data_IF_292098890399
#
_entry.id   IF_292098890399
#
_cell.length_a   1.000
_cell.length_b   1.000
_cell.length_c   1.000
_cell.angle_alpha   90.00
_cell.angle_beta   90.00
_cell.angle_gamma   90.00
#
_symmetry.space_group_name_H-M   'P 1'
#
loop_
_entity.id
_entity.type
_entity.pdbx_description
1 polymer ?
#
# COMPACT_ATOMS: atom_id res chain seq x y z
N UNK A 1 -40.00 24.69 22.31
CA UNK A 1 -38.94 25.94 22.75
C UNK A 1 -38.70 26.32 23.73
N UNK A 2 -37.49 26.22 24.60
CA UNK A 2 -35.86 25.75 24.81
C UNK A 2 -35.94 25.34 25.47
N UNK A 3 -34.42 24.47 25.15
CA UNK A 3 -33.22 23.16 25.12
C UNK A 3 -33.49 23.34 26.81
N UNK A 4 -33.55 21.72 26.90
CA UNK A 4 -33.03 20.71 28.20
C UNK A 4 -31.95 20.37 28.13
N UNK A 5 -31.07 20.68 28.85
CA UNK A 5 -29.51 20.19 29.10
C UNK A 5 -29.74 18.57 29.45
N UNK A 6 -28.91 18.01 28.73
CA UNK A 6 -28.64 17.09 29.51
C UNK A 6 -27.17 16.89 29.08
N UNK A 7 -26.27 17.13 30.32
CA UNK A 7 -24.81 16.19 30.31
C UNK A 7 -24.35 14.83 30.21
N UNK A 8 -23.49 14.39 29.23
CA UNK A 8 -23.02 13.12 29.34
C UNK A 8 -22.17 13.14 30.44
N UNK A 9 -21.93 12.01 31.24
CA UNK A 9 -21.38 11.94 32.64
C UNK A 9 -19.68 11.72 31.61
N UNK A 10 -18.66 12.13 32.35
CA UNK A 10 -17.37 11.93 32.52
C UNK A 10 -17.18 10.48 32.75
N UNK A 11 -16.97 9.46 32.12
CA UNK A 11 -16.36 8.53 32.55
C UNK A 11 -14.74 8.19 33.00
N UNK A 12 -14.40 8.72 34.56
CA UNK A 12 -13.19 8.47 34.76
C UNK A 12 -12.64 7.11 35.00
N UNK A 13 -11.71 6.85 34.49
CA UNK A 13 -11.38 5.35 34.18
C UNK A 13 -10.22 6.09 33.25
N UNK A 14 -8.66 6.02 33.25
CA UNK A 14 -7.67 6.16 32.40
C UNK A 14 -7.06 4.80 31.94
N UNK A 15 -8.43 4.68 30.50
CA UNK A 15 -7.53 3.93 29.74
C UNK A 15 -6.71 5.03 28.89
N UNK A 16 -5.19 4.67 28.72
CA UNK A 16 -4.27 5.18 27.92
C UNK A 16 -4.62 5.51 26.29
N UNK A 17 -5.30 6.53 25.97
CA UNK A 17 -5.49 7.36 24.78
C UNK A 17 -3.87 7.07 23.94
N UNK A 18 -4.08 6.28 22.86
CA UNK A 18 -2.68 6.25 22.40
C UNK A 18 -2.08 7.85 21.28
N UNK A 19 -1.13 8.10 21.92
CA UNK A 19 -1.01 9.81 21.53
C UNK A 19 -0.54 9.62 19.86
N UNK A 20 -1.48 10.03 18.99
CA UNK A 20 -1.46 9.82 17.81
C UNK A 20 -0.81 10.45 17.07
N UNK A 21 0.74 9.85 17.31
CA UNK A 21 1.68 10.04 16.65
C UNK A 21 2.70 9.55 16.07
N UNK A 22 2.24 8.34 15.95
CA UNK A 22 2.21 7.37 14.91
C UNK A 22 0.86 6.70 14.44
N UNK A 23 0.34 6.84 13.01
CA UNK A 23 -1.28 6.21 12.88
C UNK A 23 -0.82 4.44 11.98
N UNK A 24 -0.28 3.75 13.44
CA UNK A 24 0.46 3.02 13.30
C UNK A 24 -0.72 1.74 12.08
N UNK A 25 -0.46 0.92 11.14
CA UNK A 25 -1.76 -0.23 11.25
C UNK A 25 -2.35 -0.76 11.89
N UNK A 26 -1.47 -1.50 13.04
CA UNK A 26 -2.02 -1.78 14.00
C UNK A 26 -3.27 -1.30 14.67
N UNK A 27 -3.43 0.07 14.52
CA UNK A 27 -4.18 1.16 15.02
C UNK A 27 -5.54 0.72 14.63
N UNK A 28 -5.41 1.57 13.12
CA UNK A 28 -6.70 1.07 12.42
C UNK A 28 -7.20 -0.17 12.60
N UNK A 29 -6.58 -1.46 12.12
CA UNK A 29 -7.23 -2.85 12.27
C UNK A 29 -7.74 -3.20 13.41
N UNK A 30 -6.86 -2.48 14.66
CA UNK A 30 -7.84 -2.89 15.85
C UNK A 30 -9.25 -1.87 16.09
N UNK A 31 -9.34 -0.72 15.51
CA UNK A 31 -10.13 0.29 15.28
C UNK A 31 -11.29 -0.38 14.40
N UNK A 32 -10.96 -0.80 13.20
CA UNK A 32 -12.03 -1.40 12.35
C UNK A 32 -12.39 -2.80 12.56
N UNK A 33 -11.70 -3.74 13.75
CA UNK A 33 -11.98 -4.69 14.51
C UNK A 33 -12.98 -4.57 15.33
N UNK A 34 -12.78 -3.99 16.35
CA UNK A 34 -13.44 -3.24 17.51
C UNK A 34 -15.08 -2.82 16.98
N UNK A 35 -15.52 -2.34 15.82
CA UNK A 35 -16.53 -1.67 15.57
C UNK A 35 -17.18 -2.43 14.22
N UNK A 36 -16.51 -3.16 13.51
CA UNK A 36 -16.70 -3.56 12.42
C UNK A 36 -16.89 -5.10 11.98
N UNK A 37 -16.10 -6.11 13.47
CA UNK A 37 -16.45 -7.60 12.76
C UNK A 37 -17.15 -7.78 12.97
N UNK A 38 -17.88 -8.77 12.30
CA UNK A 38 -19.28 -9.58 12.28
C UNK A 38 -19.66 -10.53 13.29
N UNK A 39 -20.16 -9.74 14.42
CA UNK A 39 -21.04 -10.31 15.83
C UNK A 39 -22.10 -11.00 15.77
N UNK A 40 -22.61 -10.41 14.59
CA UNK A 40 -24.16 -10.14 14.48
C UNK A 40 -24.77 -12.17 14.78
N UNK A 41 -25.80 -12.60 15.17
CA UNK A 41 -25.91 -13.93 15.03
C UNK A 41 -27.38 -13.80 14.24
N UNK A 42 -27.00 -14.88 12.82
CA UNK A 42 -27.94 -15.53 12.11
C UNK A 42 -28.42 -16.42 11.68
N UNK A 43 -29.56 -16.77 11.71
CA UNK A 43 -30.00 -18.26 11.41
C UNK A 43 -30.80 -18.35 10.30
N UNK A 44 -30.71 -19.60 9.87
CA UNK A 44 -30.86 -20.54 8.49
C UNK A 44 -32.61 -20.73 8.99
N UNK A 45 -33.07 -20.29 7.77
CA UNK A 45 -34.26 -20.55 7.32
C UNK A 45 -34.26 -21.36 5.93
N UNK A 46 -35.64 -22.30 5.74
CA UNK A 46 -35.91 -22.43 3.90
C UNK A 46 -37.06 -22.05 3.82
N UNK A 47 -37.24 -21.36 2.75
CA UNK A 47 -38.11 -20.93 1.76
C UNK A 47 -39.06 -21.39 1.61
N UNK A 48 -40.06 -21.56 0.69
CA UNK A 48 -41.07 -22.42 0.11
C UNK A 48 -40.57 -23.49 -0.85
N UNK A 49 -39.55 -22.87 -1.45
CA UNK A 49 -39.22 -23.92 -2.68
C UNK A 49 -37.86 -24.85 -1.94
N UNK A 50 -37.79 -24.92 -0.73
CA UNK A 50 -36.74 -25.63 0.18
C UNK A 50 -35.43 -24.84 -0.09
N UNK A 51 -34.73 -23.56 -0.69
CA UNK A 51 -33.89 -23.07 -0.68
C UNK A 51 -33.32 -22.57 0.53
N UNK A 52 -32.03 -22.50 1.28
CA UNK A 52 -31.58 -22.07 2.14
C UNK A 52 -31.45 -20.88 2.33
N UNK A 53 -31.49 -19.85 3.22
CA UNK A 53 -31.49 -18.06 3.12
C UNK A 53 -31.12 -18.24 4.70
N UNK A 54 -30.25 -16.82 5.02
CA UNK A 54 -30.05 -16.77 6.61
C UNK A 54 -30.62 -14.90 6.75
N UNK A 55 -31.01 -15.27 7.84
CA UNK A 55 -32.02 -13.91 8.66
C UNK A 55 -30.94 -13.68 9.86
N UNK A 56 -31.06 -12.13 10.60
CA UNK A 56 -30.37 -12.11 11.38
C UNK A 56 -31.35 -12.51 12.78
N UNK A 57 -30.93 -12.98 13.37
CA UNK A 57 -32.17 -13.36 15.02
C UNK A 57 -31.85 -11.86 16.02
N UNK A 58 -33.03 -11.79 15.75
CA UNK A 58 -33.69 -10.12 16.96
C UNK A 58 -34.15 -10.91 18.23
N UNK A 59 -33.76 -9.79 19.17
CA UNK A 59 -34.40 -10.17 20.49
C UNK A 59 -36.22 -9.68 20.76
N UNK A 60 -36.49 -9.98 21.90
CA UNK A 60 -38.18 -9.56 22.11
C UNK A 60 -38.02 -7.56 22.28
N UNK A 61 -37.13 -7.02 21.98
CA UNK A 61 -37.12 -5.27 22.06
C UNK A 61 -36.85 -5.24 20.38
N UNK A 62 -36.50 -6.50 19.44
CA UNK A 62 -35.90 -5.56 17.99
C UNK A 62 -34.59 -5.61 17.76
N UNK A 63 -33.51 -5.74 18.66
CA UNK A 63 -32.06 -5.59 18.98
C UNK A 63 -31.83 -6.95 17.80
N UNK A 64 -30.63 -6.94 17.23
CA UNK A 64 -29.45 -7.88 16.88
C UNK A 64 -29.22 -8.68 18.15
N UNK A 65 -29.52 -9.98 17.81
CA UNK A 65 -28.82 -10.99 18.61
C UNK A 65 -27.20 -10.78 18.27
N UNK A 66 -26.13 -10.62 19.47
CA UNK A 66 -24.58 -11.51 19.26
C UNK A 66 -24.56 -12.73 19.27
N UNK A 67 -23.73 -13.09 18.49
CA UNK A 67 -23.57 -14.69 18.53
C UNK A 67 -21.70 -14.60 19.70
N UNK A 68 -22.10 -15.22 20.79
CA UNK A 68 -20.81 -14.99 22.11
C UNK A 68 -19.58 -15.69 21.20
N UNK A 69 -19.86 -16.94 20.34
CA UNK A 69 -18.75 -17.51 19.74
C UNK A 69 -18.10 -16.28 18.41
N UNK A 70 -18.43 -15.76 17.62
CA UNK A 70 -17.86 -14.57 17.10
C UNK A 70 -17.48 -13.36 17.85
N UNK A 71 -18.20 -12.86 19.17
CA UNK A 71 -17.10 -11.86 19.52
C UNK A 71 -16.38 -12.49 20.62
N UNK A 72 -16.16 -13.67 21.07
CA UNK A 72 -14.87 -14.19 21.50
C UNK A 72 -13.84 -14.51 20.61
N UNK A 73 -14.26 -14.90 19.35
CA UNK A 73 -13.33 -14.89 18.15
C UNK A 73 -12.69 -13.81 17.52
N UNK A 74 -13.57 -12.51 17.68
CA UNK A 74 -13.13 -10.77 17.72
C UNK A 74 -12.33 -10.65 18.26
N UNK A 75 -12.59 -10.83 19.62
CA UNK A 75 -11.94 -10.90 21.22
C UNK A 75 -10.40 -11.43 21.10
N UNK A 76 -10.32 -12.25 21.11
CA UNK A 76 -8.86 -13.12 20.40
C UNK A 76 -8.04 -12.47 19.56
N UNK A 77 -8.77 -12.25 18.62
CA UNK A 77 -8.15 -11.56 17.14
C UNK A 77 -7.33 -10.31 17.78
N UNK A 78 -7.91 -9.43 18.77
CA UNK A 78 -7.88 -7.98 18.98
C UNK A 78 -6.66 -8.38 19.85
N UNK A 79 -6.69 -9.42 20.61
CA UNK A 79 -5.38 -9.65 21.77
C UNK A 79 -4.78 -9.61 21.15
N UNK A 80 -4.47 -11.08 20.20
CA UNK A 80 -3.42 -11.13 19.18
C UNK A 80 -2.65 -10.41 18.62
N UNK A 81 -3.54 -9.30 18.24
CA UNK A 81 -2.82 -8.22 17.41
C UNK A 81 -2.19 -7.29 18.15
N UNK A 82 -3.12 -6.70 19.17
CA UNK A 82 -2.44 -6.21 20.11
C UNK A 82 -1.17 -6.31 20.93
N UNK A 83 -0.80 -7.52 20.77
CA UNK A 83 0.35 -8.10 21.56
C UNK A 83 1.60 -8.38 20.46
N UNK A 84 0.89 -8.06 18.92
CA UNK A 84 2.33 -7.80 18.00
C UNK A 84 2.86 -6.75 17.82
N UNK A 85 4.54 -6.69 18.14
CA UNK A 85 5.41 -5.42 18.13
C UNK A 85 4.92 -4.53 17.07
N UNK A 86 4.74 -3.41 17.70
CA UNK A 86 5.31 -1.95 16.78
C UNK A 86 5.92 -2.20 15.74
N UNK A 87 5.12 -1.96 14.51
CA UNK A 87 5.92 -1.33 13.26
C UNK A 87 5.79 -0.04 13.07
N UNK A 88 7.27 0.22 12.97
CA UNK A 88 7.79 1.58 12.97
C UNK A 88 7.38 1.92 11.72
N UNK A 89 6.47 3.29 11.28
CA UNK A 89 6.88 3.89 10.22
C UNK A 89 7.85 4.55 9.30
N UNK A 90 7.91 4.42 8.15
CA UNK A 90 9.50 4.35 7.54
C UNK A 90 10.37 6.16 7.80
N UNK A 91 9.07 6.92 8.05
CA UNK A 91 9.25 8.37 8.05
C UNK A 91 10.15 8.44 9.80
N UNK A 92 9.81 7.49 10.79
CA UNK A 92 9.97 7.61 11.88
C UNK A 92 11.43 6.75 11.96
N UNK A 93 11.36 5.86 10.94
CA UNK A 93 13.14 4.85 10.83
C UNK A 93 14.00 5.74 10.34
N UNK A 94 13.67 6.63 9.77
CA UNK A 94 14.45 7.48 8.93
C UNK A 94 15.26 9.04 9.35
N UNK A 95 14.07 9.42 10.21
CA UNK A 95 14.58 10.91 10.84
C UNK A 95 14.98 9.83 12.39
N UNK A 96 15.20 8.44 12.95
CA UNK A 96 15.76 8.41 13.75
C UNK A 96 17.14 7.78 13.33
N UNK A 97 17.13 7.29 12.27
CA UNK A 97 18.68 6.72 11.83
C UNK A 97 19.33 7.90 11.70
N UNK A 98 18.92 9.02 10.64
CA UNK A 98 19.87 9.92 10.26
C UNK A 98 19.81 11.12 11.09
N UNK A 99 19.16 11.66 11.52
CA UNK A 99 18.62 12.39 12.31
C UNK A 99 17.93 13.48 12.00
N UNK A 100 17.60 14.80 12.68
CA UNK A 100 16.79 15.96 12.23
C UNK A 100 17.68 16.79 11.63
N UNK A 101 19.01 16.86 11.98
CA UNK A 101 19.85 17.92 11.18
C UNK A 101 20.24 17.28 9.66
N UNK A 102 20.18 15.94 9.47
CA UNK A 102 20.38 15.41 7.73
C UNK A 102 18.99 15.51 7.19
N UNK A 103 18.26 15.29 7.72
CA UNK A 103 16.52 15.30 7.24
C UNK A 103 15.75 16.44 7.14
N UNK A 104 15.25 16.85 6.09
CA UNK A 104 14.41 17.75 5.72
C UNK A 104 13.20 17.26 5.78
N UNK A 105 12.05 17.31 7.08
CA UNK A 105 10.70 16.42 6.75
C UNK A 105 10.22 18.01 6.24
N UNK A 106 9.57 18.08 5.19
CA UNK A 106 8.62 18.80 4.27
C UNK A 106 7.11 17.85 4.22
N UNK A 107 6.66 16.98 5.88
CA UNK A 107 4.99 16.45 5.26
C UNK A 107 4.10 17.43 6.71
N UNK A 108 2.96 16.76 6.31
CA UNK A 108 1.65 17.65 7.18
C UNK A 108 1.85 16.96 8.87
N UNK A 109 2.92 16.19 9.11
CA UNK A 109 2.88 15.78 10.28
C UNK A 109 3.27 17.29 11.47
N UNK A 110 2.10 17.58 12.67
CA UNK A 110 1.97 17.99 13.68
C UNK A 110 3.20 17.61 14.37
N UNK A 111 3.82 16.59 14.72
CA UNK A 111 4.29 15.97 15.60
C UNK A 111 5.47 14.58 15.14
N UNK A 112 6.61 14.64 15.52
CA UNK A 112 7.49 13.18 15.13
C UNK A 112 7.99 12.74 16.37
N UNK A 113 8.54 11.56 16.00
CA UNK A 113 9.26 10.73 17.01
C UNK A 113 11.34 10.79 16.73
N UNK A 114 11.61 11.54 17.50
CA UNK A 114 13.09 11.41 17.32
C UNK A 114 13.64 10.82 18.42
N UNK A 115 15.02 10.29 18.26
CA UNK A 115 15.92 9.04 18.47
C UNK A 115 17.08 10.50 19.51
N UNK A 116 16.93 10.94 20.54
CA UNK A 116 17.76 11.69 21.54
C UNK A 116 18.98 10.68 22.35
N UNK A 117 20.20 11.44 22.26
CA UNK A 117 21.20 10.66 23.18
C UNK A 117 21.32 11.05 24.67
N UNK A 118 20.89 10.71 25.58
CA UNK A 118 20.86 11.30 27.18
C UNK A 118 22.59 11.49 27.47
N UNK A 119 22.54 12.24 28.30
CA UNK A 119 24.09 12.54 29.04
C UNK A 119 25.21 11.27 29.65
N UNK A 120 24.45 10.39 29.87
CA UNK A 120 25.08 8.64 29.93
C UNK A 120 25.17 8.30 29.05
N UNK A 121 25.29 8.76 27.51
CA UNK A 121 25.33 7.74 26.36
C UNK A 121 24.06 6.71 26.12
N UNK A 122 22.77 6.93 27.06
CA UNK A 122 21.77 6.27 26.79
C UNK A 122 21.21 6.95 25.31
N UNK A 123 20.29 6.08 24.65
CA UNK A 123 19.49 6.69 23.50
C UNK A 123 18.00 6.79 24.42
N UNK A 124 17.27 7.87 23.97
CA UNK A 124 15.77 7.77 24.38
C UNK A 124 14.88 8.15 23.22
N UNK A 125 13.56 7.89 23.00
CA UNK A 125 12.83 7.99 21.91
C UNK A 125 12.23 9.37 22.86
N UNK A 126 11.81 10.27 22.03
CA UNK A 126 11.22 11.66 22.44
C UNK A 126 10.13 12.25 21.54
N UNK A 127 9.10 12.73 21.93
CA UNK A 127 7.66 13.07 20.61
C UNK A 127 8.51 14.46 20.31
N UNK A 128 8.72 15.71 19.48
CA UNK A 128 8.99 17.02 19.11
C UNK A 128 7.45 17.24 18.26
N UNK A 129 7.15 18.59 18.78
CA UNK A 129 6.21 18.96 18.23
C UNK A 129 6.79 19.88 16.81
N UNK A 130 5.83 20.05 15.63
CA UNK A 130 6.38 20.55 14.27
C UNK A 130 5.65 22.03 14.23
N UNK A 131 6.09 22.85 13.92
CA UNK A 131 5.33 24.13 13.52
C UNK A 131 4.82 24.01 12.17
N UNK A 132 3.84 24.23 11.69
CA UNK A 132 3.17 24.75 10.53
C UNK A 132 4.45 25.37 9.63
N UNK A 133 5.13 26.38 10.09
CA UNK A 133 5.93 27.01 9.62
C UNK A 133 7.46 25.92 9.26
N UNK A 134 7.55 24.87 9.87
CA UNK A 134 8.84 24.33 9.81
C UNK A 134 8.84 23.74 8.14
N UNK A 135 7.92 23.65 7.38
CA UNK A 135 8.55 22.78 5.94
C UNK A 135 8.83 24.00 5.28
N UNK A 136 8.78 25.66 5.59
CA UNK A 136 9.31 26.29 4.77
C UNK A 136 11.15 26.28 5.06
N UNK A 137 11.16 26.12 6.50
CA UNK A 137 12.68 26.09 7.06
C UNK A 137 13.70 24.90 6.36
N UNK A 138 12.93 23.62 6.77
CA UNK A 138 13.11 22.63 5.94
C UNK A 138 13.58 22.52 4.35
N UNK A 139 12.62 22.71 4.07
CA UNK A 139 12.96 23.31 2.19
C UNK A 139 13.90 24.14 1.65
N UNK A 140 14.21 25.21 2.76
CA UNK A 140 15.06 26.37 2.43
C UNK A 140 16.59 25.49 3.18
N UNK A 141 17.10 24.64 4.11
CA UNK A 141 17.84 24.07 4.61
C UNK A 141 17.95 22.62 3.24
N UNK A 142 17.40 22.07 2.84
CA UNK A 142 17.90 21.03 1.81
C UNK A 142 18.10 21.91 0.64
N UNK A 143 17.50 23.14 -0.18
CA UNK A 143 18.44 23.20 -1.22
C UNK A 143 19.17 24.49 -0.72
N UNK A 144 19.63 25.00 0.17
CA UNK A 144 20.76 25.40 0.63
C UNK A 144 21.68 24.06 0.37
N UNK A 145 21.31 23.36 0.76
CA UNK A 145 22.71 22.15 0.60
C UNK A 145 23.29 21.48 2.20
N UNK A 146 22.56 22.60 2.81
CA UNK A 146 22.67 22.19 4.37
C UNK A 146 22.26 20.57 4.85
N UNK A 147 20.65 20.57 4.44
CA UNK A 147 20.61 18.79 4.60
C UNK A 147 20.59 18.11 3.41
N UNK A 148 20.72 17.01 3.28
CA UNK A 148 21.52 16.04 2.86
C UNK A 148 19.92 15.40 2.14
N UNK A 149 19.17 15.00 2.76
CA UNK A 149 17.70 13.76 2.37
C UNK A 149 16.47 14.79 2.92
N UNK A 150 16.01 14.74 1.51
CA UNK A 150 14.54 15.32 1.67
C UNK A 150 13.76 13.87 1.60
N UNK A 151 12.42 14.19 2.71
CA UNK A 151 11.30 13.19 2.57
C UNK A 151 10.27 14.21 3.13
N UNK A 152 9.51 14.10 1.80
CA UNK A 152 8.05 15.41 1.70
C UNK A 152 6.99 14.37 1.41
N UNK A 153 5.37 14.79 2.03
CA UNK A 153 4.18 13.91 1.52
C UNK A 153 3.28 15.17 0.39
N UNK A 154 1.96 14.88 -0.04
CA UNK A 154 1.14 15.50 -1.08
C UNK A 154 0.79 16.90 0.61
N UNK A 155 0.28 16.48 1.58
CA UNK A 155 0.10 17.24 2.78
C UNK A 155 0.90 18.41 2.75
N UNK A 156 2.51 18.39 2.67
CA UNK A 156 3.80 18.93 2.73
C UNK A 156 3.85 19.99 1.55
N UNK A 157 4.03 19.47 0.76
CA UNK A 157 4.97 19.91 -0.91
C UNK A 157 4.03 20.88 -2.07
N UNK A 158 2.49 21.48 -0.94
CA UNK A 158 2.13 21.92 -2.28
C UNK A 158 2.67 23.49 -2.21
N UNK A 159 2.54 23.59 -4.16
CA UNK A 159 3.74 24.65 -4.50
C UNK A 159 5.16 24.81 -4.48
N UNK A 160 5.85 23.72 -4.21
CA UNK A 160 7.37 23.58 -3.50
C UNK A 160 7.77 23.09 -5.00
N UNK A 161 9.37 23.15 -5.10
CA UNK A 161 10.29 22.77 -5.50
C UNK A 161 11.93 22.37 -5.10
N UNK A 162 11.79 21.04 -5.64
CA UNK A 162 13.24 20.21 -5.04
C UNK A 162 13.91 20.08 -6.04
N UNK A 163 13.81 20.55 -7.30
CA UNK A 163 14.90 20.11 -8.33
C UNK A 163 16.32 20.90 -7.96
N UNK A 164 17.08 20.24 -8.62
CA UNK A 164 17.98 20.92 -8.79
C UNK A 164 18.74 21.49 -10.38
N UNK A 165 17.82 22.76 -9.49
CA UNK A 165 18.10 24.11 -10.64
C UNK A 165 19.97 24.32 -10.62
N UNK A 166 20.26 24.75 -11.96
CA UNK A 166 21.37 25.40 -12.30
C UNK A 166 21.54 26.39 -11.23
N UNK A 167 20.72 27.40 -10.59
CA UNK A 167 20.70 28.43 -10.20
C UNK A 167 20.89 28.03 -8.80
N UNK A 168 20.32 27.08 -8.16
CA UNK A 168 20.26 26.52 -6.46
C UNK A 168 21.31 26.55 -6.30
N UNK A 169 22.15 26.04 -4.78
CA UNK A 169 23.08 26.27 -4.09
C UNK A 169 23.15 24.62 -4.27
N UNK A 170 21.72 23.42 -3.83
CA UNK A 170 21.91 22.44 -3.51
C UNK A 170 21.68 21.86 -5.09
N UNK A 171 22.95 21.68 -6.36
CA UNK A 171 22.70 20.82 -7.54
C UNK A 171 22.90 19.13 -7.43
N UNK A 172 23.13 18.48 -6.39
CA UNK A 172 23.00 17.36 -6.00
C UNK A 172 21.95 16.36 -6.94
N UNK A 173 22.78 15.29 -7.51
CA UNK A 173 21.78 14.44 -8.17
C UNK A 173 20.77 14.17 -7.18
N UNK A 174 19.50 14.42 -7.75
CA UNK A 174 18.12 13.60 -6.82
C UNK A 174 17.86 12.36 -7.23
N UNK A 175 18.14 11.39 -6.30
CA UNK A 175 17.92 10.59 -6.04
C UNK A 175 16.53 9.36 -5.40
N UNK A 176 15.11 9.99 -6.33
CA UNK A 176 14.14 9.83 -5.22
C UNK A 176 13.74 8.67 -5.14
N UNK A 177 13.40 8.46 -4.12
CA UNK A 177 12.56 7.02 -3.69
C UNK A 177 11.26 6.63 -3.12
N UNK A 178 10.59 6.28 -4.27
CA UNK A 178 8.91 6.37 -3.68
C UNK A 178 8.47 4.81 -2.84
N UNK A 179 8.31 5.91 -1.91
CA UNK A 179 7.79 4.96 -1.20
C UNK A 179 6.28 4.44 -0.69
N UNK A 180 5.94 5.68 -0.62
CA UNK A 180 4.37 5.05 -0.53
C UNK A 180 3.34 6.18 -1.82
N UNK A 181 3.65 5.68 -3.19
CA UNK A 181 3.20 6.47 -4.21
C UNK A 181 1.69 7.11 -4.39
N UNK A 182 1.26 6.51 -2.96
CA UNK A 182 -0.52 6.83 -3.24
C UNK A 182 -1.72 6.21 -3.88
N UNK A 183 -2.64 6.03 -3.67
CA UNK A 183 -3.86 5.51 -4.82
C UNK A 183 -3.99 5.85 -5.89
N UNK A 184 -4.30 7.26 -5.64
CA UNK A 184 -4.19 7.98 -7.29
C UNK A 184 -2.98 8.19 -8.02
N UNK A 185 -2.58 7.61 -9.30
CA UNK A 185 -1.25 8.39 -9.84
C UNK A 185 -0.91 9.81 -10.29
N UNK A 186 -1.60 10.91 -10.33
CA UNK A 186 -2.05 12.23 -10.60
C UNK A 186 -1.23 12.57 -9.63
N UNK A 187 -1.18 12.23 -7.60
CA UNK A 187 -0.50 12.64 -6.59
C UNK A 187 0.89 12.30 -6.96
N UNK A 188 1.02 10.67 -7.42
CA UNK A 188 2.62 10.11 -7.61
C UNK A 188 3.18 11.24 -8.42
N UNK A 189 2.61 11.66 -9.61
CA UNK A 189 3.15 12.29 -10.56
C UNK A 189 3.28 13.60 -10.28
N UNK A 190 2.27 13.82 -9.53
CA UNK A 190 2.66 15.60 -9.10
C UNK A 190 3.92 15.68 -8.00
N UNK A 191 3.91 14.17 -6.92
CA UNK A 191 5.41 14.24 -6.59
C UNK A 191 6.50 14.44 -7.09
N UNK A 192 6.59 13.38 -8.51
CA UNK A 192 7.41 13.17 -9.16
C UNK A 192 7.96 14.91 -9.93
N UNK A 193 6.96 15.49 -10.55
CA UNK A 193 7.27 16.72 -10.91
C UNK A 193 7.82 17.79 -9.80
N UNK A 194 8.06 17.67 -8.70
CA UNK A 194 8.57 18.17 -7.59
C UNK A 194 10.36 18.35 -7.98
N UNK A 195 11.03 17.23 -8.48
CA UNK A 195 12.14 17.41 -8.62
C UNK A 195 11.93 16.96 -10.20
N UNK A 196 11.54 17.00 -10.70
CA UNK A 196 11.51 16.73 -12.26
C UNK A 196 11.14 18.08 -12.99
N UNK A 197 12.02 19.27 -13.47
CA UNK A 197 11.21 20.27 -13.91
C UNK A 197 12.76 20.77 -14.90
N UNK A 198 12.25 21.90 -15.91
CA UNK A 198 13.56 22.58 -16.44
C UNK A 198 14.78 23.14 -16.14
N UNK A 199 16.09 23.34 -16.83
CA UNK A 199 16.80 24.05 -16.37
C UNK A 199 17.03 23.78 -15.01
N UNK A 200 17.14 21.89 -14.75
CA UNK A 200 17.82 21.24 -13.72
C UNK A 200 18.89 20.83 -14.19
N UNK A 201 20.45 20.75 -13.55
CA UNK A 201 21.91 20.55 -13.99
C UNK A 201 21.58 19.07 -14.72
N UNK A 202 20.89 17.99 -14.02
CA UNK A 202 20.87 16.78 -14.65
C UNK A 202 19.62 16.45 -14.25
N UNK A 203 19.18 15.46 -14.63
CA UNK A 203 17.62 15.01 -14.75
C UNK A 203 17.99 13.96 -13.30
N UNK A 204 16.45 13.73 -12.82
CA UNK A 204 15.95 12.95 -11.46
C UNK A 204 16.20 11.65 -11.81
N UNK A 205 17.05 10.46 -10.26
CA UNK A 205 17.08 8.78 -10.98
C UNK A 205 15.78 8.73 -10.23
N UNK A 206 14.97 8.15 -10.76
CA UNK A 206 13.49 7.54 -9.54
C UNK A 206 13.54 6.16 -9.94
N UNK A 207 13.40 5.36 -7.95
CA UNK A 207 13.48 4.14 -7.56
C UNK A 207 12.12 3.72 -7.09
N UNK A 208 11.37 3.07 -7.88
CA UNK A 208 9.87 2.76 -6.97
C UNK A 208 10.77 1.93 -5.66
N UNK A 209 10.35 2.01 -4.36
CA UNK A 209 10.43 0.62 -3.66
C UNK A 209 9.61 0.14 -3.24
N UNK A 210 9.82 -1.49 -3.10
CA UNK A 210 8.82 -2.36 -2.58
C UNK A 210 9.44 -2.73 -1.79
N UNK A 211 8.74 -3.53 -0.57
CA UNK A 211 8.96 -4.57 0.22
C UNK A 211 9.10 -6.13 -0.15
N UNK A 212 9.66 -7.03 0.52
CA UNK A 212 9.95 -8.47 0.09
C UNK A 212 8.23 -9.26 -0.10
N UNK A 213 7.21 -8.43 0.03
CA UNK A 213 6.26 -8.81 0.09
C UNK A 213 5.79 -8.65 -1.40
N UNK A 214 5.60 -9.71 -1.80
CA UNK A 214 5.24 -9.41 -3.78
C UNK A 214 3.50 -9.01 -4.19
N UNK A 215 2.80 -8.90 -3.32
CA UNK A 215 1.73 -8.13 -3.52
C UNK A 215 2.09 -6.91 -3.11
N UNK A 216 2.69 -5.87 -2.77
CA UNK A 216 3.01 -4.77 -2.74
C UNK A 216 3.46 -4.04 -3.98
N UNK A 217 4.26 -4.89 -5.10
CA UNK A 217 3.79 -4.83 -6.49
C UNK A 217 2.57 -5.09 -7.69
N UNK A 218 1.82 -4.89 -7.38
CA UNK A 218 0.28 -4.46 -7.62
C UNK A 218 0.19 -3.19 -7.61
N UNK A 219 0.68 -2.60 -6.80
CA UNK A 219 0.65 -0.76 -6.35
C UNK A 219 1.95 -0.14 -7.43
N UNK A 220 2.55 -0.75 -7.49
CA UNK A 220 3.60 -0.39 -8.20
C UNK A 220 3.01 -0.96 -10.00
N UNK A 221 2.39 -1.50 -10.38
CA UNK A 221 2.34 -2.11 -11.15
C UNK A 221 0.82 -0.86 -12.18
N UNK A 222 0.58 -0.40 -10.94
CA UNK A 222 -1.09 0.51 -11.54
C UNK A 222 -0.13 1.85 -11.49
N UNK A 223 0.93 2.19 -10.80
CA UNK A 223 1.33 3.66 -11.22
C UNK A 223 2.47 3.49 -12.67
N UNK A 224 2.77 2.31 -12.48
CA UNK A 224 3.60 2.00 -14.27
C UNK A 224 2.73 1.80 -15.14
N UNK A 225 2.13 1.53 -15.01
CA UNK A 225 0.63 1.81 -16.17
C UNK A 225 -0.19 2.42 -16.40
N UNK A 226 -0.27 4.11 -15.54
CA UNK A 226 -0.41 5.44 -16.07
C UNK A 226 0.94 6.07 -16.48
N UNK A 227 1.28 6.16 -15.81
CA UNK A 227 2.64 6.54 -16.61
C UNK A 227 2.94 6.18 -17.78
N UNK A 228 2.76 5.19 -18.45
CA UNK A 228 2.90 4.52 -19.60
C UNK A 228 1.85 5.12 -20.15
N UNK A 229 0.56 5.45 -19.68
CA UNK A 229 -0.65 5.96 -20.51
C UNK A 229 -0.10 7.77 -20.98
N UNK A 230 0.21 7.78 -19.83
CA UNK A 230 1.16 9.61 -20.02
C UNK A 230 1.90 9.73 -20.68
N UNK A 231 2.52 8.96 -20.86
CA UNK A 231 3.65 9.37 -22.03
C UNK A 231 3.54 9.02 -23.43
N UNK A 232 2.43 8.40 -23.75
CA UNK A 232 1.49 8.06 -24.88
C UNK A 232 0.53 9.06 -25.07
N UNK A 233 0.40 9.99 -24.31
CA UNK A 233 -0.14 11.03 -24.50
C UNK A 233 0.32 12.54 -24.84
N UNK A 234 1.72 12.65 -24.46
CA UNK A 234 2.55 13.34 -24.62
C UNK A 234 3.98 13.19 -25.56
N UNK A 235 3.10 13.28 -26.69
CA UNK A 235 3.60 13.02 -28.32
C UNK A 235 4.88 13.90 -28.50
N UNK A 236 5.21 14.57 -27.33
CA UNK A 236 6.46 15.83 -27.54
C UNK A 236 7.57 15.34 -27.01
N UNK A 237 7.56 14.07 -25.81
CA UNK A 237 8.35 14.00 -24.50
C UNK A 237 8.67 12.72 -24.07
N UNK A 238 8.71 12.40 -25.22
CA UNK A 238 9.12 10.58 -24.78
C UNK A 238 10.62 10.18 -24.30
N UNK A 239 11.48 11.47 -24.43
CA UNK A 239 12.86 11.34 -23.51
C UNK A 239 12.98 11.55 -22.26
N UNK A 240 11.71 12.06 -21.16
CA UNK A 240 12.12 12.38 -19.80
C UNK A 240 11.37 11.90 -19.27
N UNK A 241 10.16 11.52 -19.30
CA UNK A 241 9.27 11.16 -18.03
C UNK A 241 8.99 9.71 -17.06
N UNK A 242 9.25 9.23 -18.21
CA UNK A 242 8.83 7.01 -17.79
C UNK A 242 10.02 6.03 -18.67
N UNK A 243 10.97 6.48 -19.17
CA UNK A 243 12.38 5.57 -19.90
C UNK A 243 12.96 5.43 -18.46
N UNK A 244 13.17 4.08 -17.82
CA UNK A 244 14.01 3.51 -16.89
C UNK A 244 13.18 4.24 -15.69
N UNK A 245 12.03 4.46 -14.97
CA UNK A 245 11.48 4.86 -13.73
C UNK A 245 10.41 3.34 -13.68
N UNK A 246 10.15 2.71 -14.53
CA UNK A 246 9.44 1.33 -14.52
C UNK A 246 10.34 0.70 -15.67
N UNK A 247 10.40 -0.95 -14.89
CA UNK A 247 10.52 -2.06 -16.13
C UNK A 247 9.33 -2.49 -16.44
N UNK A 248 9.63 -2.83 -17.76
CA UNK A 248 8.31 -3.35 -18.61
C UNK A 248 7.38 -4.74 -17.86
N UNK A 249 8.73 -4.87 -17.19
CA UNK A 249 8.03 -6.19 -15.99
C UNK A 249 7.31 -5.96 -14.57
N UNK A 250 7.09 -4.07 -14.51
CA UNK A 250 6.68 -3.90 -13.55
C UNK A 250 5.11 -3.52 -13.44
N UNK A 251 4.72 -3.72 -15.16
CA UNK A 251 3.15 -3.80 -15.71
C UNK A 251 2.73 -4.76 -15.94
N UNK A 252 2.16 -5.33 -14.68
CA UNK A 252 1.78 -6.82 -14.49
C UNK A 252 0.54 -7.19 -15.06
N UNK A 253 -0.06 -5.54 -15.53
CA UNK A 253 -1.41 -5.74 -15.88
C UNK A 253 -1.61 -5.94 -17.60
N UNK A 254 0.06 -5.68 -18.70
CA UNK A 254 0.06 -5.96 -20.12
C UNK A 254 -0.42 -7.23 -20.61
N UNK A 255 -0.08 -7.11 -22.00
CA UNK A 255 -0.63 -8.03 -22.60
C UNK A 255 0.40 -9.74 -22.10
N UNK A 256 1.13 -9.07 -21.74
CA UNK A 256 2.59 -10.34 -21.16
C UNK A 256 1.75 -10.96 -19.95
N UNK A 257 1.64 -9.91 -18.75
CA UNK A 257 1.11 -10.44 -17.35
C UNK A 257 -0.17 -10.77 -17.64
N UNK A 258 -1.43 -10.84 -18.40
CA UNK A 258 -2.79 -11.31 -19.16
C UNK A 258 -2.30 -12.69 -19.14
N UNK A 259 -1.74 -12.66 -20.22
CA UNK A 259 -0.84 -14.33 -20.88
C UNK A 259 -0.25 -15.38 -20.25
N UNK A 260 0.73 -14.65 -18.71
CA UNK A 260 1.27 -15.41 -18.06
C UNK A 260 0.10 -15.88 -17.10
N UNK A 261 -0.71 -14.58 -16.66
CA UNK A 261 -1.70 -14.98 -15.50
C UNK A 261 -2.93 -16.44 -16.42
N UNK A 262 -2.77 -16.54 -17.67
CA UNK A 262 -3.91 -17.20 -18.29
C UNK A 262 -2.82 -18.80 -18.00
N UNK A 263 -1.47 -18.64 -18.07
CA UNK A 263 -0.91 -19.82 -18.11
C UNK A 263 -0.28 -20.22 -16.63
N UNK A 264 -0.22 -19.31 -15.34
CA UNK A 264 -0.10 -19.80 -14.30
C UNK A 264 -1.61 -20.58 -14.21
N UNK A 265 -2.61 -20.03 -14.29
CA UNK A 265 -4.06 -20.93 -13.85
C UNK A 265 -3.76 -22.69 -14.66
N UNK A 266 -3.49 -22.27 -16.43
CA UNK A 266 -3.36 -23.36 -16.38
C UNK A 266 -2.59 -25.12 -16.18
N UNK A 267 -1.50 -24.16 -15.02
CA UNK A 267 -0.21 -25.01 -14.53
C UNK A 267 -1.01 -25.26 -13.22
N UNK A 268 -1.95 -23.98 -12.58
CA UNK A 268 -2.67 -24.98 -10.93
C UNK A 268 -3.47 -25.61 -11.17
N UNK A 269 -4.42 -25.80 -12.30
CA UNK A 269 -5.71 -26.86 -12.74
C UNK A 269 -4.77 -28.42 -12.98
N UNK A 270 -3.57 -28.41 -13.90
CA UNK A 270 -2.66 -29.56 -14.15
C UNK A 270 -1.76 -29.72 -12.51
N UNK A 271 -1.84 -29.28 -11.66
CA UNK A 271 -1.56 -29.85 -10.75
C UNK A 271 0.23 -29.29 -10.80
N UNK A 272 -0.01 -28.70 -11.55
CA UNK A 272 2.04 -28.47 -11.99
C UNK A 272 3.01 -27.52 -11.35
N UNK A 273 1.64 -26.56 -9.98
CA UNK A 273 2.39 -25.44 -9.67
C UNK A 273 2.61 -26.35 -7.77
N UNK A 274 3.83 -26.53 -7.54
CA UNK A 274 4.71 -27.41 -6.13
C UNK A 274 3.81 -26.52 -5.01
N UNK A 275 3.60 -27.05 -4.48
CA UNK A 275 3.23 -26.21 -3.44
C UNK A 275 1.81 -25.91 -3.33
N UNK A 276 1.36 -26.02 -4.16
CA UNK A 276 -0.30 -25.32 -4.83
C UNK A 276 -0.80 -25.73 -5.48
N UNK A 277 -1.76 -26.98 -4.77
CA UNK A 277 -3.16 -27.49 -5.49
C UNK A 277 -4.18 -26.71 -6.28
N UNK A 278 -4.75 -27.20 -6.94
CA UNK A 278 -5.87 -26.48 -7.39
C UNK A 278 -6.96 -26.23 -5.93
N UNK A 279 -7.28 -26.97 -5.47
CA UNK A 279 -8.33 -26.92 -4.34
C UNK A 279 -7.55 -26.11 -3.28
N UNK A 280 -6.11 -25.61 -2.94
CA UNK A 280 -5.46 -24.65 -1.90
C UNK A 280 -5.67 -23.75 -2.69
N UNK A 281 -5.04 -23.30 -3.97
CA UNK A 281 -5.65 -22.21 -4.70
C UNK A 281 -7.14 -21.84 -4.84
N UNK A 282 -7.97 -22.29 -4.81
CA UNK A 282 -9.51 -21.89 -5.15
C UNK A 282 -9.78 -21.97 -3.35
N UNK A 283 -9.58 -21.96 -2.67
CA UNK A 283 -10.15 -21.84 -1.29
C UNK A 283 -9.23 -20.92 -0.73
N UNK A 284 -7.95 -20.65 -1.13
CA UNK A 284 -7.24 -19.47 -0.30
C UNK A 284 -7.05 -17.91 -1.08
N UNK A 285 -7.59 -18.07 -2.52
CA UNK A 285 -8.17 -16.88 -3.72
C UNK A 285 -9.31 -16.71 -3.61
N UNK A 286 -10.57 -17.80 -3.28
CA UNK A 286 -12.07 -17.33 -4.08
C UNK A 286 -12.20 -17.53 -5.21
N UNK A 287 -11.19 -17.80 -6.05
CA UNK A 287 -11.48 -17.72 -7.79
C UNK A 287 -11.69 -19.23 -7.94
N UNK A 288 -12.91 -19.20 -9.05
CA UNK A 288 -13.17 -20.38 -9.58
C UNK A 288 -12.91 -20.46 -10.92
N UNK A 289 -12.29 -21.91 -11.29
CA UNK A 289 -11.22 -22.04 -12.58
C UNK A 289 -11.67 -23.52 -13.06
N UNK A 290 -12.96 -23.65 -12.39
CA UNK A 290 -13.41 -25.00 -12.99
C UNK A 290 -14.80 -24.90 -13.45
N UNK A 291 -15.56 -25.65 -14.40
CA UNK A 291 -17.11 -25.86 -14.90
C UNK A 291 -17.22 -26.50 -13.92
N UNK A 292 -18.71 -27.23 -13.91
CA UNK A 292 -19.84 -28.04 -13.47
C UNK A 292 -19.44 -29.24 -13.58
N UNK A 293 -18.48 -29.79 -14.55
CA UNK A 293 -17.66 -30.78 -16.03
C UNK A 293 -16.76 -30.94 -15.03
N UNK A 294 -15.67 -30.50 -14.06
CA UNK A 294 -14.71 -30.51 -13.69
C UNK A 294 -13.39 -29.91 -14.85
N UNK A 295 -14.13 -29.23 -15.77
CA UNK A 295 -13.10 -28.61 -16.89
C UNK A 295 -12.67 -27.28 -16.14
N UNK A 296 -11.91 -26.99 -17.06
CA UNK A 296 -11.46 -25.40 -17.10
C UNK A 296 -11.93 -24.51 -17.94
N UNK A 297 -12.52 -23.68 -16.95
CA UNK A 297 -13.46 -22.76 -17.71
C UNK A 297 -12.68 -21.98 -19.21
N UNK A 298 -13.58 -21.59 -19.81
CA UNK A 298 -13.32 -20.54 -21.23
C UNK A 298 -12.94 -19.50 -20.64
N UNK A 299 -13.87 -18.55 -19.80
CA UNK A 299 -13.56 -17.80 -19.35
C UNK A 299 -13.15 -17.72 -17.65
N UNK A 300 -11.75 -17.03 -17.65
CA UNK A 300 -11.45 -17.69 -16.57
C UNK A 300 -11.32 -15.86 -16.07
N UNK A 301 -10.56 -15.78 -14.35
CA UNK A 301 -10.96 -14.38 -13.57
C UNK A 301 -9.54 -13.84 -14.22
N UNK A 302 -10.10 -11.92 -14.47
CA UNK A 302 -9.20 -11.16 -15.25
C UNK A 302 -7.93 -11.03 -14.21
N UNK A 303 -7.24 -10.16 -14.36
CA UNK A 303 -5.78 -10.16 -13.58
C UNK A 303 -6.23 -9.19 -12.57
N UNK A 304 -6.94 -8.14 -12.87
CA UNK A 304 -7.41 -7.31 -11.86
C UNK A 304 -7.98 -7.90 -10.33
N UNK A 305 -9.01 -8.53 -10.29
CA UNK A 305 -9.63 -9.60 -9.58
C UNK A 305 -8.30 -10.50 -9.08
N UNK A 306 -7.07 -11.66 -9.78
CA UNK A 306 -6.30 -12.61 -9.41
C UNK A 306 -5.36 -11.34 -8.33
N UNK A 307 -5.06 -9.92 -8.57
CA UNK A 307 -4.03 -9.33 -7.76
C UNK A 307 -4.94 -8.57 -6.80
N UNK A 308 -6.16 -8.55 -6.74
CA UNK A 308 -6.95 -8.14 -5.14
C UNK A 308 -7.05 -9.50 -4.79
N UNK A 309 -7.24 -10.97 -4.99
CA UNK A 309 -7.03 -11.82 -4.14
C UNK A 309 -5.73 -12.17 -3.14
N UNK A 310 -4.69 -11.99 -4.08
CA UNK A 310 -3.01 -11.98 -3.65
C UNK A 310 -2.92 -11.05 -2.80
N UNK A 311 -3.62 -10.04 -2.63
CA UNK A 311 -3.20 -9.35 -1.37
C UNK A 311 -3.53 -9.87 -0.05
N UNK A 312 -4.25 -10.90 -0.38
CA UNK A 312 -5.00 -11.26 0.90
C UNK A 312 -4.39 -12.53 1.60
N UNK A 313 -3.82 -13.10 0.62
CA UNK A 313 -2.92 -14.26 1.11
C UNK A 313 -1.64 -14.09 1.78
N UNK A 314 -1.53 -14.98 3.11
CA UNK A 314 -0.66 -15.98 3.37
C UNK A 314 0.88 -15.10 2.59
N UNK A 315 2.06 -14.63 3.19
CA UNK A 315 3.02 -14.21 2.17
C UNK A 315 3.90 -15.48 1.33
N UNK A 316 4.03 -16.81 2.34
CA UNK A 316 4.54 -17.76 1.46
C UNK A 316 3.72 -17.64 0.66
N UNK A 317 2.30 -18.00 0.35
CA UNK A 317 1.73 -18.34 -0.85
C UNK A 317 1.70 -17.38 -1.59
N UNK A 318 1.56 -15.98 -1.07
CA UNK A 318 2.02 -15.19 -2.56
C UNK A 318 3.21 -15.20 -3.17
N UNK A 319 4.59 -15.27 -2.22
CA UNK A 319 5.20 -15.75 -3.08
C UNK A 319 5.95 -16.38 -4.04
N UNK A 320 5.22 -17.90 -3.75
CA UNK A 320 4.98 -18.58 -4.49
C UNK A 320 4.66 -18.92 -5.75
N UNK A 321 2.88 -18.40 -5.94
CA UNK A 321 2.22 -17.81 -6.82
C UNK A 321 2.65 -17.14 -7.56
N UNK A 322 3.43 -15.55 -6.91
CA UNK A 322 4.07 -14.47 -7.52
C UNK A 322 5.58 -15.51 -8.18
N UNK A 323 6.12 -16.14 -8.12
CA UNK A 323 7.43 -16.19 -7.99
C UNK A 323 7.04 -17.46 -10.01
N UNK A 324 5.76 -17.68 -9.89
CA UNK A 324 6.03 -19.11 -11.19
C UNK A 324 5.31 -17.34 -12.14
N UNK A 325 4.15 -16.72 -11.67
CA UNK A 325 3.73 -15.79 -12.44
C UNK A 325 4.86 -14.76 -12.91
N UNK A 326 6.19 -14.22 -12.24
CA UNK A 326 7.12 -13.65 -12.68
C UNK A 326 7.97 -14.37 -13.68
N UNK A 327 7.88 -15.61 -13.29
CA UNK A 327 8.98 -16.35 -14.15
C UNK A 327 8.14 -16.69 -16.01
N UNK A 328 6.98 -16.61 -15.27
CA UNK A 328 6.10 -16.90 -17.05
C UNK A 328 5.78 -15.97 -17.61
N UNK A 329 5.90 -14.83 -17.19
CA UNK A 329 5.75 -13.26 -17.96
C UNK A 329 7.04 -12.90 -18.32
N UNK A 330 8.21 -13.39 -17.11
CA UNK A 330 9.49 -12.92 -17.88
C UNK A 330 10.14 -13.65 -19.57
N UNK A 331 9.66 -14.62 -19.16
CA UNK A 331 9.79 -15.74 -20.73
C UNK A 331 8.99 -15.03 -21.69
N UNK A 332 7.44 -14.90 -21.55
CA UNK A 332 6.57 -14.05 -22.65
C UNK A 332 7.58 -12.76 -22.68
N UNK A 333 7.81 -12.12 -22.23
CA UNK A 333 8.73 -11.13 -22.44
C UNK A 333 10.15 -10.88 -23.70
N UNK A 334 10.96 -11.74 -22.85
CA UNK A 334 12.07 -12.76 -23.52
C UNK A 334 12.14 -12.98 -25.13
N UNK A 335 10.56 -13.90 -24.98
CA UNK A 335 10.35 -14.29 -25.88
C UNK A 335 9.61 -13.26 -27.38
N UNK A 336 9.18 -12.23 -26.74
CA UNK A 336 8.39 -11.12 -27.59
C UNK A 336 10.01 -10.50 -28.05
N UNK A 337 11.11 -10.18 -27.34
CA UNK A 337 11.88 -8.80 -27.81
C UNK A 337 12.36 -9.87 -28.51
N UNK A 338 13.49 -11.20 -28.68
CA UNK A 338 13.56 -12.19 -30.06
C UNK A 338 13.06 -11.81 -30.75
N UNK A 339 11.92 -12.02 -30.51
CA UNK A 339 10.95 -12.02 -32.18
C UNK A 339 10.66 -10.63 -32.60
N UNK A 340 11.14 -9.18 -32.54
CA UNK A 340 10.90 -8.39 -32.72
C UNK A 340 9.97 -7.81 -32.53
N UNK A 341 9.04 -8.22 -31.84
CA UNK A 341 7.12 -7.99 -31.39
C UNK A 341 6.70 -7.41 -30.28
N UNK A 342 8.13 -6.57 -29.24
CA UNK A 342 7.85 -6.45 -28.09
C UNK A 342 7.36 -5.10 -28.45
N UNK A 343 6.19 -4.95 -27.71
CA UNK A 343 5.06 -3.31 -27.42
C UNK A 343 5.48 -3.16 -25.89
N UNK A 344 6.18 -2.35 -25.63
CA UNK A 344 6.70 -1.78 -24.21
C UNK A 344 4.80 -1.10 -23.78
N UNK A 345 4.14 -1.33 -24.71
CA UNK A 345 2.92 -0.48 -24.18
C UNK A 345 2.48 1.05 -24.84
#
# INVERSE_FOLDING_TARGET
MPRNHRAFPRKTGESSRPLGISGNVAEYVLDYLAHSFPTQLFEVYSDENGDLHSRPVIDEHGNPVQSREAMERRDRLIEHLAALPAVQGALDQIVQRFGTDIVAEVTGRSRRIVRKTNADGSDRLCVENRPASANLGETQAFMDDEKRILVFSDAGGTGRSYHAERSARNQRLRVHYLLEPGWKADNAIQGLGRTNRTNQAQPPLFRPVATNVKGEKRFLSTIARRLDTLGAITRGQRQTGGQGLFRPEDNLESPYGRTALRRLYQLVFAGKVEGCSLTRFTEATGLDLTDQDGSLKEELPPISTFLNRILALPIALQNLLFDVFEGLMAAQIEAAIEAGVFDVG
#
